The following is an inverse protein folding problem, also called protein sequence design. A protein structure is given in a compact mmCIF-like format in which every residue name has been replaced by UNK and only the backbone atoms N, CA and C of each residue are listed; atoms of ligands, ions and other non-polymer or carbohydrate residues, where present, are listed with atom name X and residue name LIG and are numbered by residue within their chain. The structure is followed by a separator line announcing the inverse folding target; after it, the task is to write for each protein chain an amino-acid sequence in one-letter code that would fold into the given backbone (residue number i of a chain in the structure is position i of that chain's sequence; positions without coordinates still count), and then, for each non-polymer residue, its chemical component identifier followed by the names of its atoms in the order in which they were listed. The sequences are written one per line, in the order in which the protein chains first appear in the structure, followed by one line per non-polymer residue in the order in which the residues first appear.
data_IF_951292636786
#
_entry.id   IF_951292636786
#
_cell.length_a   1.000
_cell.length_b   1.000
_cell.length_c   1.000
_cell.angle_alpha   90.00
_cell.angle_beta   90.00
_cell.angle_gamma   90.00
#
_symmetry.space_group_name_H-M   'P 1'
#
loop_
_entity.id
_entity.type
_entity.pdbx_description
1 polymer ?
#
# COMPACT_ATOMS: atom_id res chain seq x y z
N UNK A 1 -7.36 -11.83 -10.04
CA UNK A 1 -6.88 -10.80 -10.04
C UNK A 1 -5.66 -10.38 -8.98
N UNK A 2 -4.97 -9.89 -9.28
CA UNK A 2 -4.00 -9.08 -8.32
C UNK A 2 -3.46 -7.47 -8.44
N UNK A 3 -3.25 -6.72 -7.31
CA UNK A 3 -2.93 -5.65 -6.78
C UNK A 3 -1.57 -5.56 -7.63
N UNK A 4 -1.23 -4.05 -7.87
CA UNK A 4 0.27 -3.83 -7.90
C UNK A 4 0.23 -1.85 -7.84
N UNK A 5 0.92 -1.93 -6.97
CA UNK A 5 1.86 -0.77 -6.16
C UNK A 5 2.29 0.19 -7.13
N UNK A 6 2.22 1.18 -7.57
CA UNK A 6 3.67 1.75 -8.16
C UNK A 6 4.50 2.45 -6.88
N UNK A 7 5.57 2.53 -7.41
CA UNK A 7 6.75 3.79 -6.21
C UNK A 7 7.32 3.89 -7.17
N UNK A 8 8.31 5.00 -6.49
CA UNK A 8 9.37 5.94 -7.31
C UNK A 8 9.25 7.68 -6.80
N UNK A 9 10.25 8.30 -7.75
CA UNK A 9 10.65 9.68 -7.36
C UNK A 9 8.97 10.16 -8.52
N UNK A 10 8.94 11.40 -7.60
CA UNK A 10 7.78 12.46 -8.54
C UNK A 10 8.65 12.80 -10.02
N UNK A 11 7.79 13.21 -10.91
CA UNK A 11 8.08 13.05 -12.27
C UNK A 11 8.10 11.93 -13.05
N UNK A 12 8.98 11.25 -12.65
CA UNK A 12 9.51 9.94 -13.12
C UNK A 12 8.41 8.61 -13.69
N UNK A 13 7.28 9.44 -14.14
CA UNK A 13 6.34 8.92 -15.27
C UNK A 13 5.66 7.64 -14.55
N UNK A 14 5.12 7.85 -13.40
CA UNK A 14 4.47 6.67 -12.94
C UNK A 14 3.12 6.35 -13.43
N UNK A 15 2.45 7.72 -13.44
CA UNK A 15 0.78 7.85 -13.79
C UNK A 15 0.67 7.81 -15.47
N UNK A 16 1.99 8.12 -16.09
CA UNK A 16 2.08 7.63 -18.05
C UNK A 16 1.83 6.49 -17.82
N UNK A 17 2.99 5.95 -17.34
CA UNK A 17 3.21 4.60 -17.23
C UNK A 17 1.88 3.64 -16.93
N UNK A 18 1.57 4.02 -15.85
CA UNK A 18 0.06 3.11 -15.57
C UNK A 18 -0.90 3.58 -16.82
N UNK A 19 -1.22 4.73 -17.64
CA UNK A 19 -1.94 5.33 -18.54
C UNK A 19 -1.88 4.02 -19.72
N UNK A 20 -0.06 4.12 -20.59
CA UNK A 20 -0.06 3.04 -21.25
C UNK A 20 0.24 1.68 -21.26
N UNK A 21 -0.14 1.19 -19.88
CA UNK A 21 -0.04 -0.49 -19.88
C UNK A 21 -1.99 -0.30 -19.90
N UNK A 22 -2.92 0.56 -19.19
CA UNK A 22 -4.17 0.07 -19.02
C UNK A 22 -5.09 1.33 -19.99
N UNK A 23 -4.65 1.92 -20.85
CA UNK A 23 -5.17 2.69 -21.56
C UNK A 23 -6.64 3.93 -20.47
N UNK A 24 -5.94 3.73 -19.26
CA UNK A 24 -6.91 4.79 -18.18
C UNK A 24 -6.27 6.02 -18.04
N UNK A 25 -6.78 6.95 -17.37
CA UNK A 25 -6.18 7.94 -17.08
C UNK A 25 -6.53 7.67 -15.15
N UNK A 26 -4.96 7.03 -14.16
CA UNK A 26 -5.30 6.95 -13.10
C UNK A 26 -5.44 8.66 -12.39
N UNK A 27 -5.20 9.64 -12.77
CA UNK A 27 -5.20 11.27 -12.30
C UNK A 27 -6.57 11.45 -12.44
N UNK A 28 -7.30 11.42 -11.17
CA UNK A 28 -8.77 11.94 -11.19
C UNK A 28 -8.96 13.27 -11.34
N UNK A 29 -8.45 13.78 -10.27
CA UNK A 29 -8.46 15.62 -9.97
C UNK A 29 -7.89 16.56 -11.15
N UNK A 30 -8.65 17.38 -10.91
CA UNK A 30 -8.37 18.63 -12.16
C UNK A 30 -6.96 19.10 -11.35
N UNK A 31 -6.82 19.61 -10.25
CA UNK A 31 -5.40 19.80 -10.02
C UNK A 31 -4.30 19.35 -9.98
N UNK A 32 -4.54 17.55 -9.56
CA UNK A 32 -3.81 17.21 -10.73
C UNK A 32 -2.82 16.93 -11.88
N UNK A 33 -4.00 17.24 -12.85
CA UNK A 33 -3.61 17.52 -14.29
C UNK A 33 -3.31 18.92 -14.51
N UNK A 34 -3.37 19.64 -13.75
CA UNK A 34 -2.79 21.31 -13.92
C UNK A 34 -1.38 21.18 -13.37
N UNK A 35 -1.22 20.80 -12.36
CA UNK A 35 0.25 20.62 -12.02
C UNK A 35 1.03 19.12 -12.29
N UNK A 36 0.41 18.23 -12.76
CA UNK A 36 1.21 17.56 -13.18
C UNK A 36 1.83 16.76 -12.74
N UNK A 37 1.13 16.21 -11.16
CA UNK A 37 1.46 15.41 -10.45
C UNK A 37 0.23 14.67 -9.30
N UNK A 38 0.82 13.33 -9.14
CA UNK A 38 -0.52 13.07 -8.13
C UNK A 38 -0.57 13.22 -7.10
N UNK A 39 -1.77 13.74 -6.29
CA UNK A 39 -1.51 13.95 -5.06
C UNK A 39 -2.45 13.13 -4.42
N UNK A 40 -3.15 12.15 -4.54
CA UNK A 40 -3.90 11.15 -4.16
C UNK A 40 -3.64 9.78 -4.54
N UNK A 41 -4.14 8.94 -4.06
CA UNK A 41 -4.10 7.83 -4.99
C UNK A 41 -5.24 7.41 -6.25
N UNK A 42 -4.16 7.17 -7.78
CA UNK A 42 -4.92 6.71 -8.69
C UNK A 42 -5.41 5.49 -8.53
N UNK A 43 -5.81 4.80 -9.79
CA UNK A 43 -6.68 3.55 -9.66
C UNK A 43 -7.10 3.00 -11.35
N UNK A 44 -6.28 2.38 -11.48
CA UNK A 44 -6.29 1.70 -13.16
C UNK A 44 -6.31 -0.11 -13.49
N UNK A 45 -6.83 -0.40 -14.21
CA UNK A 45 -6.45 -1.92 -14.28
C UNK A 45 -6.62 -2.03 -15.85
N UNK A 46 -6.38 -3.45 -15.92
CA UNK A 46 -5.72 -4.45 -17.04
C UNK A 46 -6.15 -5.44 -17.33
N UNK A 47 -5.86 -6.20 -18.05
CA UNK A 47 -5.85 -8.06 -18.60
C UNK A 47 -4.14 -7.66 -18.80
N UNK A 48 -3.88 -8.63 -18.36
CA UNK A 48 -2.55 -9.45 -18.84
C UNK A 48 -2.29 -10.52 -19.95
N UNK A 49 -1.07 -10.80 -20.43
CA UNK A 49 -0.82 -11.53 -21.56
C UNK A 49 -2.02 -13.16 -21.20
N UNK A 50 -1.45 -13.64 -20.16
CA UNK A 50 -2.28 -14.93 -19.58
C UNK A 50 -3.63 -14.33 -19.56
N UNK A 51 -4.09 -13.31 -19.52
CA UNK A 51 -5.22 -13.80 -19.23
C UNK A 51 -5.62 -12.98 -17.60
N UNK A 52 -4.87 -12.83 -16.84
CA UNK A 52 -5.29 -12.29 -15.56
C UNK A 52 -4.97 -10.76 -15.57
N UNK A 53 -6.54 -10.24 -14.83
CA UNK A 53 -6.72 -9.24 -14.65
C UNK A 53 -5.99 -8.11 -13.10
N UNK A 54 -5.53 -7.33 -13.91
CA UNK A 54 -4.73 -6.52 -12.52
C UNK A 54 -5.10 -5.12 -12.58
N UNK A 55 -5.35 -4.96 -11.02
CA UNK A 55 -5.41 -3.28 -10.77
C UNK A 55 -3.82 -2.81 -10.31
N UNK A 56 -3.47 -1.68 -10.83
CA UNK A 56 -3.03 -0.68 -9.96
C UNK A 56 -3.75 0.26 -9.13
N UNK A 57 -2.81 0.61 -8.02
CA UNK A 57 -2.71 1.56 -7.09
C UNK A 57 -1.48 2.58 -7.57
N UNK A 58 -1.86 3.75 -8.32
CA UNK A 58 -0.83 4.89 -8.85
C UNK A 58 -0.74 5.36 -7.19
N UNK A 59 0.36 5.74 -6.50
CA UNK A 59 0.74 6.12 -5.64
C UNK A 59 1.50 7.64 -5.88
N UNK A 60 1.49 8.64 -4.91
CA UNK A 60 2.31 10.18 -5.38
C UNK A 60 3.57 10.07 -4.78
N UNK A 61 4.44 10.45 -6.13
CA UNK A 61 5.66 10.27 -6.03
C UNK A 61 6.82 11.69 -4.59
N UNK A 62 5.78 12.72 -4.63
CA UNK A 62 6.32 13.58 -4.13
C UNK A 62 6.40 13.63 -2.55
N UNK A 63 7.05 13.80 -1.79
CA UNK A 63 7.85 13.77 -0.67
C UNK A 63 6.12 14.05 0.83
N UNK A 64 5.87 15.05 0.12
CA UNK A 64 4.57 16.21 1.17
C UNK A 64 3.43 14.89 1.08
N UNK A 65 3.26 14.08 0.53
CA UNK A 65 2.14 12.87 -0.39
C UNK A 65 2.57 11.50 0.58
N UNK A 66 4.10 11.44 1.50
CA UNK A 66 4.38 10.19 1.57
C UNK A 66 3.09 9.32 2.66
N UNK A 67 2.36 9.96 3.49
CA UNK A 67 1.16 9.61 4.40
C UNK A 67 0.08 8.81 3.04
N UNK A 68 0.00 9.27 1.73
CA UNK A 68 -1.06 9.06 0.93
C UNK A 68 -0.48 7.84 0.20
N UNK A 69 0.80 7.85 -0.08
CA UNK A 69 1.99 6.49 -1.15
C UNK A 69 1.65 5.39 0.38
N UNK A 70 2.05 5.71 1.47
CA UNK A 70 2.12 4.83 2.72
C UNK A 70 0.51 4.47 2.64
N UNK A 71 -0.43 4.59 2.27
CA UNK A 71 -1.79 4.30 2.44
C UNK A 71 -1.91 3.63 1.29
N UNK A 72 -1.33 3.84 0.13
CA UNK A 72 -1.63 2.44 -1.18
C UNK A 72 -0.85 2.05 -0.65
N UNK A 73 0.33 1.64 -0.62
CA UNK A 73 1.24 0.48 -0.74
C UNK A 73 0.94 -0.68 0.92
N UNK A 74 0.16 -0.03 1.86
CA UNK A 74 0.07 -0.37 2.93
C UNK A 74 -0.63 -1.56 3.36
N UNK A 75 -2.14 -1.36 2.56
CA UNK A 75 -3.26 -2.73 2.03
C UNK A 75 -2.11 -3.80 1.76
N UNK A 76 -1.56 -3.68 -0.02
CA UNK A 76 -1.17 -4.44 -0.40
C UNK A 76 0.22 -5.37 -0.10
N UNK A 77 0.72 -4.33 0.97
CA UNK A 77 2.14 -4.93 1.71
C UNK A 77 1.20 -5.95 3.04
N UNK A 78 -0.02 -6.39 3.31
CA UNK A 78 -0.44 -7.05 3.92
C UNK A 78 -1.36 -8.10 3.36
N UNK A 79 -1.51 -8.10 1.60
CA UNK A 79 -1.81 -9.07 1.01
C UNK A 79 -0.57 -10.52 0.87
N UNK A 80 -1.12 -11.38 0.54
CA UNK A 80 -0.48 -12.99 0.21
C UNK A 80 1.00 -12.75 -0.60
N UNK A 81 1.19 -12.08 -1.75
CA UNK A 81 1.90 -11.68 -2.48
C UNK A 81 2.07 -10.13 -3.01
N UNK A 82 2.21 -8.83 -2.45
CA UNK A 82 2.14 -8.04 -2.87
C UNK A 82 3.78 -7.58 -3.73
N UNK A 83 3.05 -7.23 -5.05
CA UNK A 83 3.85 -6.70 -6.16
C UNK A 83 3.84 -5.16 -6.45
N UNK A 84 5.07 -4.71 -6.30
CA UNK A 84 5.61 -3.26 -7.00
C UNK A 84 6.20 -2.73 -7.96
N UNK A 85 5.48 -2.23 -8.65
CA UNK A 85 6.01 -1.62 -9.96
C UNK A 85 6.79 -0.74 -9.69
N UNK A 86 8.34 -0.33 -9.86
CA UNK A 86 8.87 0.55 -9.37
C UNK A 86 9.95 1.39 -10.39
N UNK A 87 9.63 2.67 -10.38
CA UNK A 87 9.41 3.62 -11.80
C UNK A 87 10.86 4.34 -11.32
N UNK A 88 11.98 4.63 -11.88
CA UNK A 88 13.15 5.35 -12.03
C UNK A 88 13.36 5.72 -13.54
N UNK A 89 13.17 6.83 -13.52
CA UNK A 89 13.69 7.85 -15.12
C UNK A 89 15.41 7.74 -15.64
N UNK A 90 15.21 7.05 -16.42
CA UNK A 90 16.74 6.71 -17.60
C UNK A 90 17.37 7.64 -17.50
N UNK A 91 16.87 9.14 -17.75
CA UNK A 91 17.18 10.07 -17.94
C UNK A 91 17.80 11.04 -17.25
N UNK A 92 17.19 11.02 -15.65
CA UNK A 92 17.48 10.87 -14.52
C UNK A 92 17.97 10.57 -13.48
N UNK A 93 17.93 9.09 -13.59
CA UNK A 93 19.05 8.08 -13.04
C UNK A 93 18.16 7.99 -11.54
N UNK A 94 18.75 7.55 -10.29
CA UNK A 94 17.99 7.02 -8.88
C UNK A 94 17.95 8.64 -8.13
N UNK A 95 16.95 8.97 -7.33
CA UNK A 95 16.73 10.14 -7.11
C UNK A 95 16.00 9.89 -5.20
N UNK A 96 16.35 11.15 -4.36
CA UNK A 96 16.40 10.61 -3.14
C UNK A 96 15.01 10.17 -2.55
N UNK A 97 13.83 10.56 -3.25
CA UNK A 97 12.21 9.63 -2.89
C UNK A 97 12.45 8.70 -3.69
N UNK A 98 13.33 8.23 -4.40
CA UNK A 98 13.14 6.57 -4.52
C UNK A 98 13.54 5.97 -3.15
N UNK A 99 14.73 6.41 -2.26
CA UNK A 99 14.94 5.69 -2.00
C UNK A 99 14.26 5.05 -0.64
N UNK A 100 13.20 6.35 -0.11
CA UNK A 100 12.38 6.70 0.86
C UNK A 100 11.13 5.68 0.74
N UNK A 101 10.84 5.64 -0.91
CA UNK A 101 10.05 4.60 -1.82
C UNK A 101 10.13 3.21 -1.75
N UNK A 102 11.66 2.70 -1.35
CA UNK A 102 12.60 1.45 -1.46
C UNK A 102 12.19 1.42 -0.09
N UNK A 103 12.85 1.87 1.11
CA UNK A 103 13.00 2.01 2.30
C UNK A 103 11.22 1.40 2.88
N UNK A 104 10.37 1.97 2.44
CA UNK A 104 8.76 1.71 2.63
C UNK A 104 8.27 0.30 1.79
N UNK A 105 8.99 0.09 0.82
CA UNK A 105 8.70 -1.46 0.21
C UNK A 105 9.36 -2.20 0.94
N UNK A 106 10.48 -2.30 1.12
CA UNK A 106 11.38 -3.22 2.13
C UNK A 106 10.68 -3.37 3.59
N UNK A 107 10.54 -2.44 4.22
CA UNK A 107 9.65 -2.20 5.72
C UNK A 107 8.16 -2.74 5.39
N UNK A 108 7.37 -2.94 4.64
CA UNK A 108 6.49 -3.79 4.59
C UNK A 108 6.92 -5.45 3.72
N UNK A 109 7.72 -5.66 3.99
CA UNK A 109 8.36 -6.49 3.49
C UNK A 109 7.96 -7.33 1.77
N UNK A 110 7.55 -6.04 0.81
CA UNK A 110 7.31 -6.50 -0.48
C UNK A 110 9.06 -7.14 -0.75
N UNK A 111 8.73 -8.55 -1.68
CA UNK A 111 10.02 -8.68 -2.32
C UNK A 111 9.68 -9.24 -3.81
N UNK A 112 8.30 -8.74 -4.23
CA UNK A 112 8.55 -8.97 -5.62
C UNK A 112 7.83 -7.82 -6.12
N UNK A 113 8.73 -7.17 -7.45
CA UNK A 113 8.66 -6.02 -7.99
C UNK A 113 9.37 -6.35 -9.67
N UNK A 114 8.89 -5.25 -10.46
CA UNK A 114 9.48 -4.85 -11.73
C UNK A 114 10.19 -3.30 -11.57
N UNK A 115 11.32 -3.50 -11.71
CA UNK A 115 11.72 -1.91 -11.96
C UNK A 115 12.09 -0.95 -13.35
N UNK A 116 11.37 -0.33 -13.45
CA UNK A 116 11.07 -0.01 -14.64
C UNK A 116 11.93 1.39 -15.06
N UNK A 117 12.88 1.60 -16.28
CA UNK A 117 13.60 2.41 -16.50
C UNK A 117 12.54 3.44 -17.35
N UNK A 118 12.03 4.20 -16.67
CA UNK A 118 11.54 4.83 -17.71
C UNK A 118 11.86 5.99 -18.87
N UNK A 119 11.16 6.31 -19.74
CA UNK A 119 11.19 7.45 -20.47
C UNK A 119 12.83 7.44 -21.44
N UNK A 120 12.86 6.17 -21.59
CA UNK A 120 14.07 5.52 -22.73
C UNK A 120 13.93 6.32 -23.83
N UNK A 121 12.59 6.99 -24.17
CA UNK A 121 13.17 7.59 -25.70
C UNK A 121 14.02 8.81 -25.14
N UNK A 122 13.94 9.67 -23.64
CA UNK A 122 14.76 10.67 -23.96
C UNK A 122 16.26 10.23 -23.31
N UNK A 123 16.29 8.91 -23.06
CA UNK A 123 17.83 8.80 -22.51
C UNK A 123 18.94 8.37 -23.76
N UNK A 124 19.85 8.54 -24.00
CA UNK A 124 21.40 7.65 -24.85
C UNK A 124 21.31 6.62 -23.81
N UNK A 125 22.50 5.65 -24.61
CA UNK A 125 22.54 4.27 -24.32
C UNK A 125 23.76 4.68 -22.85
N UNK A 126 24.40 5.50 -22.81
CA UNK A 126 25.34 5.78 -21.66
C UNK A 126 24.40 6.34 -20.51
N UNK A 127 23.22 6.83 -20.44
CA UNK A 127 22.60 7.37 -19.38
C UNK A 127 21.48 6.14 -18.58
N UNK A 128 20.78 5.43 -20.13
CA UNK A 128 20.21 3.84 -19.39
C UNK A 128 21.12 3.42 -18.69
N UNK A 129 22.24 2.84 -18.98
CA UNK A 129 23.44 2.14 -18.56
C UNK A 129 23.80 2.43 -17.02
N UNK A 130 23.90 3.66 -16.91
CA UNK A 130 23.99 4.53 -15.59
C UNK A 130 22.85 4.37 -14.58
N UNK A 131 22.13 4.51 -14.86
CA UNK A 131 20.30 4.41 -14.53
C UNK A 131 20.18 3.16 -13.92
N UNK A 132 20.76 1.82 -14.73
CA UNK A 132 20.21 0.65 -14.77
C UNK A 132 21.65 0.30 -13.57
N UNK A 133 22.99 0.77 -13.75
CA UNK A 133 23.73 0.69 -12.55
C UNK A 133 23.47 0.94 -11.07
N UNK A 134 23.06 2.23 -11.13
CA UNK A 134 22.44 2.95 -9.94
C UNK A 134 21.39 2.00 -9.27
N UNK A 135 20.50 1.25 -9.95
CA UNK A 135 19.42 0.36 -9.74
C UNK A 135 19.55 -0.17 -8.89
N UNK A 136 20.59 -0.93 -9.95
CA UNK A 136 21.34 -1.97 -8.99
C UNK A 136 22.23 -1.89 -7.88
N UNK A 137 22.86 -0.74 -7.14
CA UNK A 137 24.08 -0.72 -5.99
C UNK A 137 22.51 -0.16 -5.36
N UNK A 138 21.38 0.63 -5.82
CA UNK A 138 20.86 1.06 -4.62
C UNK A 138 20.16 -0.14 -4.08
N UNK A 139 19.53 -0.83 -4.51
CA UNK A 139 19.04 -2.43 -4.91
C UNK A 139 19.69 -3.24 -3.76
N UNK A 140 21.01 -3.53 -3.74
CA UNK A 140 21.97 -4.35 -3.58
C UNK A 140 21.16 -4.82 -1.95
N UNK A 141 21.76 -5.44 -0.95
CA UNK A 141 21.31 -5.87 -0.13
C UNK A 141 19.72 -6.14 0.61
N UNK A 142 19.27 -5.65 -0.84
CA UNK A 142 17.71 -5.79 0.01
C UNK A 142 16.91 -7.04 -0.60
N UNK A 143 15.76 -7.29 -0.09
CA UNK A 143 15.14 -8.67 -0.76
C UNK A 143 14.44 -8.17 -2.13
N UNK A 144 14.80 -6.47 -2.80
CA UNK A 144 14.41 -6.71 -4.06
C UNK A 144 15.68 -6.56 -4.76
N UNK A 145 17.08 -7.08 -4.94
CA UNK A 145 17.96 -7.19 -5.45
C UNK A 145 18.04 -7.92 -7.18
N UNK A 146 17.22 -8.69 -6.68
CA UNK A 146 17.37 -9.81 -8.28
C UNK A 146 15.91 -9.43 -8.89
N UNK A 147 15.39 -8.19 -9.10
CA UNK A 147 14.11 -8.06 -9.22
C UNK A 147 14.40 -7.52 -10.88
N UNK A 148 13.32 -7.70 -11.85
CA UNK A 148 13.32 -7.70 -12.99
C UNK A 148 13.49 -6.03 -13.38
N UNK A 149 14.76 -5.82 -14.20
CA UNK A 149 14.70 -3.99 -14.84
C UNK A 149 14.31 -3.97 -16.19
N UNK A 150 13.35 -3.32 -16.72
CA UNK A 150 12.69 -2.90 -17.90
C UNK A 150 13.13 -1.93 -18.28
N UNK A 151 13.50 -1.29 -19.40
CA UNK A 151 13.71 0.08 -20.63
C UNK A 151 12.52 -0.08 -20.70
N UNK A 152 11.72 0.85 -20.75
CA UNK A 152 10.57 1.63 -20.97
C UNK A 152 10.06 2.61 -21.44
N UNK A 153 9.27 3.42 -22.61
CA UNK A 153 9.18 4.67 -23.39
C UNK A 153 7.45 4.50 -23.05
N UNK A 154 6.96 4.92 -22.54
CA UNK A 154 5.20 5.24 -22.30
C UNK A 154 4.85 5.67 -23.89
N UNK A 155 5.92 7.04 -24.47
CA UNK A 155 5.28 7.44 -25.33
C UNK A 155 5.39 6.84 -26.88
N UNK A 156 6.28 6.18 -26.89
CA UNK A 156 6.86 5.62 -27.82
C UNK A 156 6.38 4.45 -28.30
N UNK A 157 6.21 3.71 -27.11
CA UNK A 157 5.34 2.02 -26.63
C UNK A 157 6.77 1.15 -26.97
N UNK A 158 8.00 1.57 -26.87
CA UNK A 158 9.06 0.73 -26.46
C UNK A 158 9.12 0.37 -25.22
N UNK A 159 8.95 -0.94 -25.25
CA UNK A 159 9.15 -2.01 -23.49
C UNK A 159 7.84 -2.30 -22.74
N UNK A 160 6.90 -1.43 -23.77
CA UNK A 160 5.64 -1.93 -22.96
C UNK A 160 5.06 -3.20 -22.98
N UNK A 161 5.64 -3.83 -23.90
CA UNK A 161 5.32 -5.44 -23.99
C UNK A 161 6.05 -6.21 -23.40
N UNK A 162 7.35 -5.71 -22.79
CA UNK A 162 7.95 -6.92 -22.45
C UNK A 162 7.70 -6.53 -20.60
N UNK A 163 7.49 -5.20 -20.25
CA UNK A 163 6.67 -4.82 -19.36
C UNK A 163 5.45 -5.76 -19.10
N UNK A 164 4.68 -5.67 -19.39
CA UNK A 164 3.35 -6.42 -19.58
C UNK A 164 3.71 -7.93 -19.39
N UNK A 165 4.78 -8.61 -19.91
CA UNK A 165 5.64 -10.45 -19.77
C UNK A 165 6.03 -10.39 -18.64
N UNK A 166 7.09 -8.99 -18.10
CA UNK A 166 7.36 -8.69 -16.72
C UNK A 166 6.52 -9.10 -15.08
N UNK A 167 5.30 -8.31 -15.98
CA UNK A 167 4.21 -8.31 -14.74
C UNK A 167 4.00 -9.85 -14.52
N UNK A 168 3.72 -10.29 -15.42
CA UNK A 168 2.46 -11.74 -15.71
C UNK A 168 3.28 -12.89 -14.84
N UNK A 169 4.89 -12.74 -15.24
CA UNK A 169 5.81 -13.44 -14.47
C UNK A 169 6.39 -13.53 -12.67
N UNK A 170 5.52 -12.56 -12.39
CA UNK A 170 4.74 -11.93 -11.01
C UNK A 170 3.65 -12.65 -10.26
N UNK A 171 2.54 -13.06 -11.63
CA UNK A 171 1.40 -13.55 -10.16
C UNK A 171 1.47 -14.63 -9.66
N UNK A 172 1.34 -14.32 -8.27
CA UNK A 172 1.25 -14.61 -7.04
C UNK A 172 0.57 -16.22 -6.32
N UNK A 173 0.69 -16.94 -5.46
CA UNK A 173 -0.35 -17.88 -5.09
C UNK A 173 -2.00 -17.20 -5.25
N UNK A 174 -2.46 -17.97 -5.47
CA UNK A 174 -3.95 -17.38 -5.37
C UNK A 174 -4.26 -17.40 -3.89
N UNK A 175 -4.88 -16.23 -3.69
CA UNK A 175 -5.34 -15.81 -2.24
C UNK A 175 -6.12 -16.43 -1.44
N UNK A 176 -6.25 -16.77 -0.34
CA UNK A 176 -7.58 -17.85 0.31
C UNK A 176 -8.85 -16.78 0.08
N UNK A 177 -10.08 -17.51 -0.38
CA UNK A 177 -11.03 -16.85 -0.69
C UNK A 177 -12.26 -17.38 0.38
N UNK A 178 -11.93 -18.29 1.32
CA UNK A 178 -12.53 -18.31 2.76
C UNK A 178 -12.06 -17.57 3.89
N UNK A 179 -10.78 -16.97 3.70
CA UNK A 179 -10.36 -16.34 5.09
C UNK A 179 -11.12 -15.39 5.92
N UNK A 180 -11.25 -14.77 6.70
CA UNK A 180 -11.88 -13.86 7.25
C UNK A 180 -11.33 -12.33 6.54
N UNK A 181 -12.42 -11.75 6.42
CA UNK A 181 -11.70 -10.43 5.56
C UNK A 181 -11.41 -9.15 6.66
N UNK A 182 -10.36 -8.45 6.01
CA UNK A 182 -9.35 -7.41 6.55
C UNK A 182 -9.14 -6.10 5.41
N UNK A 183 -10.94 -5.23 5.24
CA UNK A 183 -10.35 -4.05 4.35
C UNK A 183 -10.26 -3.06 4.89
N UNK A 184 -8.96 -2.46 4.68
CA UNK A 184 -8.52 -0.92 5.11
C UNK A 184 -9.27 0.12 3.98
N UNK A 185 -10.00 0.91 4.22
CA UNK A 185 -10.54 1.72 4.09
C UNK A 185 -9.67 2.97 3.68
N UNK A 186 -9.51 3.40 2.25
CA UNK A 186 -8.95 4.58 1.59
C UNK A 186 -9.47 5.83 1.74
N UNK A 187 -10.76 5.41 0.93
CA UNK A 187 -11.52 6.55 0.87
C UNK A 187 -13.32 6.17 1.07
N UNK A 188 -13.47 7.39 1.50
CA UNK A 188 -15.11 7.22 1.91
C UNK A 188 -15.78 8.87 1.04
N UNK A 189 -17.29 8.24 0.55
CA UNK A 189 -17.66 9.30 -0.15
C UNK A 189 -19.13 8.75 -0.23
N UNK A 190 -20.45 9.64 -0.63
CA UNK A 190 -21.62 9.63 -0.51
C UNK A 190 -21.79 9.63 -2.08
N UNK A 191 -22.46 8.48 -2.69
CA UNK A 191 -23.41 8.91 -4.35
C UNK A 191 -24.81 8.80 -3.93
N UNK A 192 -25.20 10.14 -4.79
CA UNK A 192 -26.97 10.80 -4.60
C UNK A 192 -27.48 9.32 -5.62
N UNK A 193 -28.56 8.91 -4.24
CA UNK A 193 -29.43 7.19 -4.48
C UNK A 193 -28.39 6.03 -4.07
N UNK A 194 -27.38 6.12 -3.95
CA UNK A 194 -26.79 5.08 -3.92
C UNK A 194 -26.21 4.89 -1.99
N UNK A 195 -26.23 6.12 -1.72
CA UNK A 195 -25.43 6.47 0.10
C UNK A 195 -24.39 6.68 -0.02
N UNK A 196 -23.73 5.68 0.97
CA UNK A 196 -22.29 5.47 1.49
C UNK A 196 -21.69 4.89 1.15
N UNK A 197 -20.31 4.88 0.18
CA UNK A 197 -19.47 4.13 -0.24
C UNK A 197 -18.15 4.33 0.25
N UNK A 198 -17.51 2.97 0.36
CA UNK A 198 -15.85 3.16 0.98
C UNK A 198 -15.42 2.19 -0.14
N UNK A 199 -13.92 2.67 -0.29
CA UNK A 199 -13.55 2.00 -1.22
C UNK A 199 -11.88 1.58 -0.13
N UNK A 200 -11.49 0.23 -1.16
CA UNK A 200 -10.25 -0.48 -0.12
C UNK A 200 -10.07 -1.47 -1.14
N UNK A 201 -8.63 -2.25 -0.56
CA UNK A 201 -8.23 -3.33 -1.44
C UNK A 201 -8.30 -4.92 -0.47
N UNK A 202 -9.20 -5.55 -1.24
CA UNK A 202 -9.53 -6.57 -0.62
C UNK A 202 -8.33 -7.91 -0.46
N UNK A 203 -7.86 -7.99 0.46
CA UNK A 203 -6.55 -8.93 0.03
C UNK A 203 -7.06 -10.60 0.10
N UNK A 204 -7.74 -10.61 1.25
CA UNK A 204 -7.86 -12.04 1.43
C UNK A 204 -9.73 -12.19 1.25
N UNK A 205 -9.84 -13.24 1.57
CA UNK A 205 -11.78 -13.52 2.20
C UNK A 205 -12.35 -12.88 0.94
N UNK A 206 -13.78 -13.51 0.61
CA UNK A 206 -14.80 -12.84 -0.13
C UNK A 206 -15.91 -11.76 0.63
N UNK A 207 -16.47 -10.64 -0.63
CA UNK A 207 -17.45 -10.18 0.15
C UNK A 207 -19.05 -9.96 -0.86
N UNK A 208 -19.94 -10.21 -0.45
CA UNK A 208 -21.07 -10.37 -0.99
C UNK A 208 -22.02 -9.18 -0.43
N UNK A 209 -22.89 -8.59 -1.41
CA UNK A 209 -24.22 -7.84 -0.75
C UNK A 209 -25.33 -8.63 0.05
N UNK A 210 -25.30 -8.15 1.26
CA UNK A 210 -25.88 -8.70 2.56
C UNK A 210 -25.29 -9.11 3.56
N UNK A 211 -24.07 -9.21 2.83
CA UNK A 211 -22.90 -9.42 4.25
C UNK A 211 -23.16 -9.01 5.47
N UNK A 212 -22.92 -8.67 6.75
CA UNK A 212 -22.55 -8.01 7.75
C UNK A 212 -21.46 -7.70 8.25
N UNK A 213 -20.38 -6.86 8.39
CA UNK A 213 -18.98 -6.28 8.68
C UNK A 213 -19.21 -5.62 10.03
N UNK A 214 -18.26 -5.95 10.70
CA UNK A 214 -17.63 -5.09 11.72
C UNK A 214 -16.56 -3.92 10.75
N UNK A 215 -17.31 -2.50 11.46
CA UNK A 215 -16.42 -1.37 11.13
C UNK A 215 -15.74 -0.44 12.52
N UNK A 216 -14.60 -0.95 12.31
CA UNK A 216 -13.82 -0.98 13.24
C UNK A 216 -13.11 1.03 13.00
N UNK A 217 -13.28 1.94 14.19
CA UNK A 217 -13.00 3.05 13.93
C UNK A 217 -12.25 3.75 15.52
N UNK A 218 -11.75 4.71 15.22
CA UNK A 218 -11.43 5.43 16.52
C UNK A 218 -12.49 5.34 17.20
N UNK A 219 -14.05 5.63 17.36
CA UNK A 219 -14.78 5.88 18.64
C UNK A 219 -15.56 4.30 19.01
N UNK A 220 -14.86 3.39 18.31
CA UNK A 220 -15.03 2.08 18.56
C UNK A 220 -15.70 1.13 17.27
N UNK A 221 -16.50 -0.32 17.45
CA UNK A 221 -16.37 -1.14 16.70
C UNK A 221 -18.29 -1.60 16.55
N UNK A 222 -18.72 -1.31 15.16
CA UNK A 222 -20.26 -1.12 15.01
C UNK A 222 -20.21 -1.93 13.60
N UNK A 223 -21.81 -2.67 13.85
CA UNK A 223 -22.28 -3.73 12.65
C UNK A 223 -22.86 -2.73 11.23
N UNK A 224 -22.01 -3.21 10.45
CA UNK A 224 -22.29 -2.50 9.17
C UNK A 224 -23.42 -3.09 8.00
N UNK A 225 -23.84 -3.24 7.04
CA UNK A 225 -24.26 -3.95 6.92
C UNK A 225 -24.09 -3.50 4.45
N UNK A 226 -23.34 -4.73 4.10
CA UNK A 226 -23.08 -4.32 2.67
C UNK A 226 -24.43 -4.35 1.83
N UNK A 227 -24.44 -3.20 1.45
CA UNK A 227 -26.05 -3.45 0.24
C UNK A 227 -25.67 -3.43 -1.25
N UNK A 228 -24.06 -3.29 -1.69
CA UNK A 228 -23.79 -3.76 -2.89
C UNK A 228 -22.42 -3.39 -3.15
N UNK A 229 -21.49 -4.35 -4.45
CA UNK A 229 -20.03 -3.90 -4.65
C UNK A 229 -20.03 -3.55 -6.04
N UNK A 230 -19.22 -3.35 -6.00
CA UNK A 230 -18.74 -2.50 -7.35
C UNK A 230 -17.12 -2.86 -7.14
N UNK A 231 -16.45 -3.56 -8.87
CA UNK A 231 -15.21 -3.51 -9.26
C UNK A 231 -15.10 -3.25 -10.41
N UNK A 232 -13.62 -2.09 -10.87
CA UNK A 232 -13.75 -1.69 -12.45
C UNK A 232 -14.90 -1.01 -12.88
N UNK A 233 -16.00 -0.30 -11.94
CA UNK A 233 -16.66 0.99 -12.52
C UNK A 233 -17.93 -0.32 -12.99
N UNK A 234 -18.03 -1.39 -12.33
CA UNK A 234 -18.76 -2.75 -12.56
C UNK A 234 -20.03 -2.92 -11.51
N UNK A 235 -21.61 -2.93 -11.07
CA UNK A 235 -21.62 -4.13 -10.01
C UNK A 235 -21.29 -5.40 -9.96
N UNK A 236 -20.93 -5.84 -8.73
CA UNK A 236 -20.19 -7.06 -8.88
C UNK A 236 -21.28 -7.67 -7.46
N UNK A 237 -21.48 -9.12 -7.91
CA UNK A 237 -22.47 -9.76 -7.08
C UNK A 237 -21.42 -10.96 -5.78
N UNK A 238 -20.21 -10.70 -6.07
CA UNK A 238 -19.04 -11.03 -5.64
C UNK A 238 -17.81 -10.56 -5.62
N UNK A 239 -17.07 -10.29 -4.64
CA UNK A 239 -15.87 -9.86 -4.26
C UNK A 239 -14.49 -10.84 -4.05
N UNK A 240 -13.76 -11.14 -5.17
CA UNK A 240 -12.98 -11.61 -4.60
C UNK A 240 -11.52 -11.58 -4.71
N UNK A 241 -10.43 -11.90 -3.66
CA UNK A 241 -8.89 -11.42 -3.76
C UNK A 241 -8.26 -12.12 -4.52
N UNK A 242 -7.62 -11.05 -5.03
CA UNK A 242 -7.08 -9.94 -4.97
C UNK A 242 -7.90 -8.86 -5.75
N UNK A 243 -8.75 -7.87 -4.90
CA UNK A 243 -9.25 -6.80 -5.79
C UNK A 243 -9.52 -5.35 -5.16
N UNK A 244 -9.76 -4.24 -6.23
CA UNK A 244 -10.10 -3.05 -5.94
C UNK A 244 -11.43 -3.37 -5.53
N UNK A 245 -12.03 -2.80 -4.29
CA UNK A 245 -13.46 -2.95 -4.17
C UNK A 245 -14.36 -1.28 -3.27
N UNK A 246 -14.90 -1.02 -3.96
CA UNK A 246 -15.85 -0.44 -4.06
C UNK A 246 -17.28 -1.21 -3.02
N UNK A 247 -17.54 -0.56 -1.62
CA UNK A 247 -18.61 -1.01 -0.87
C UNK A 247 -19.20 -0.20 -0.33
N UNK A 248 -20.77 -0.75 -0.96
CA UNK A 248 -21.96 0.40 -0.78
C UNK A 248 -22.43 0.04 1.12
N UNK A 249 -22.05 0.57 1.71
CA UNK A 249 -22.57 0.34 2.91
C UNK A 249 -24.40 0.87 3.20
N UNK A 250 -24.71 0.26 3.90
CA UNK A 250 -25.94 0.70 4.37
C UNK A 250 -26.35 1.58 5.93
N UNK A 251 -26.99 2.59 5.91
CA UNK A 251 -27.16 3.08 7.57
C UNK A 251 -26.43 3.97 7.81
N UNK A 252 -25.18 4.37 7.52
CA UNK A 252 -24.05 4.89 7.90
C UNK A 252 -23.88 5.95 6.94
N UNK A 253 -23.34 7.52 7.59
CA UNK A 253 -22.94 8.89 7.00
C UNK A 253 -21.56 8.20 6.45
N UNK A 254 -21.39 8.49 5.20
CA UNK A 254 -20.12 8.99 5.02
C UNK A 254 -18.89 9.89 5.53
N UNK A 255 -19.23 10.62 5.61
CA UNK A 255 -18.88 12.16 7.15
C UNK A 255 -18.07 11.26 8.26
N UNK A 256 -18.60 10.16 8.84
CA UNK A 256 -18.23 9.60 9.52
C UNK A 256 -17.54 8.06 9.70
N UNK A 257 -17.26 8.06 8.35
CA UNK A 257 -15.72 7.18 7.96
C UNK A 257 -14.61 7.65 7.13
N UNK A 258 -13.80 7.24 7.80
CA UNK A 258 -11.97 7.85 7.62
C UNK A 258 -11.55 6.89 6.82
N UNK A 259 -10.51 7.38 6.24
CA UNK A 259 -9.42 6.72 5.85
C UNK A 259 -8.01 6.19 7.05
N UNK A 260 -7.76 4.98 7.00
CA UNK A 260 -7.91 4.25 8.33
C UNK A 260 -8.76 3.22 8.76
N UNK A 261 -10.20 3.43 9.18
CA UNK A 261 -10.84 2.60 9.21
C UNK A 261 -11.08 1.28 8.61
N UNK A 262 -11.08 0.28 9.08
CA UNK A 262 -10.99 -1.31 8.49
C UNK A 262 -12.73 -1.96 8.60
N UNK A 263 -13.08 -2.31 7.56
CA UNK A 263 -14.08 -3.53 7.50
C UNK A 263 -13.32 -4.83 7.64
N UNK A 264 -14.51 -5.66 8.75
CA UNK A 264 -13.51 -7.31 9.06
C UNK A 264 -14.56 -7.40 8.97
N UNK A 265 -14.83 -8.90 8.57
CA UNK A 265 -15.30 -10.43 9.26
C UNK A 265 -15.58 -10.02 10.66
N UNK A 266 -17.07 -10.56 10.77
CA UNK A 266 -17.55 -10.02 12.21
C UNK A 266 -16.96 -11.36 13.33
N UNK A 267 -16.42 -11.27 15.01
CA UNK A 267 -15.89 -12.17 15.92
C UNK A 267 -14.69 -12.72 15.54
N UNK A 268 -13.93 -12.17 13.96
CA UNK A 268 -12.32 -12.78 13.35
C UNK A 268 -11.59 -11.79 13.88
N UNK A 269 -11.48 -11.04 14.56
CA UNK A 269 -10.54 -9.76 14.64
C UNK A 269 -10.79 -9.18 15.94
N UNK A 270 -9.50 -9.35 16.69
CA UNK A 270 -9.38 -8.81 17.81
C UNK A 270 -8.95 -6.89 17.99
N UNK A 271 -9.52 -6.22 18.91
CA UNK A 271 -9.05 -5.09 19.12
C UNK A 271 -7.92 -4.61 19.64
N UNK A 272 -6.75 -4.83 19.25
CA UNK A 272 -5.29 -4.31 20.12
C UNK A 272 -5.13 -2.74 20.08
N UNK A 273 -4.77 -2.85 21.54
CA UNK A 273 -4.49 -1.58 21.71
C UNK A 273 -3.32 -1.47 22.20
N UNK A 274 -2.61 -2.32 22.56
CA UNK A 274 -1.21 -2.85 22.81
C UNK A 274 -0.87 -3.56 21.88
N UNK A 275 0.61 -3.48 21.23
CA UNK A 275 1.65 -4.11 20.14
C UNK A 275 2.54 -4.06 20.89
N UNK A 276 3.66 -5.75 20.82
CA UNK A 276 4.97 -6.03 21.07
C UNK A 276 5.01 -6.09 19.34
N UNK A 277 6.08 -5.41 19.14
CA UNK A 277 6.55 -5.56 17.73
C UNK A 277 8.66 -5.65 17.92
N UNK A 278 8.63 -6.52 16.52
CA UNK A 278 10.03 -6.65 16.46
C UNK A 278 10.78 -5.63 15.08
N UNK A 279 11.95 -5.40 15.17
CA UNK A 279 12.32 -4.60 14.29
C UNK A 279 12.56 -5.22 12.88
N UNK A 280 12.59 -5.02 12.12
CA UNK A 280 12.62 -5.65 10.57
C UNK A 280 13.62 -4.73 9.85
N UNK A 281 13.59 -3.55 9.50
CA UNK A 281 14.85 -2.71 9.30
C UNK A 281 14.77 -1.11 9.09
N UNK A 282 15.54 -0.31 9.25
CA UNK A 282 16.22 0.82 9.53
C UNK A 282 16.67 1.12 11.14
N UNK A 283 16.62 2.11 11.69
CA UNK A 283 16.82 2.61 12.95
C UNK A 283 16.60 1.26 14.00
N UNK A 284 18.04 1.44 15.28
CA UNK A 284 17.55 0.95 16.20
C UNK A 284 15.76 1.77 16.87
N UNK A 285 15.42 0.71 17.56
CA UNK A 285 14.29 1.07 18.01
C UNK A 285 14.57 1.96 19.30
N UNK A 286 15.59 1.60 20.39
CA UNK A 286 16.16 2.52 21.60
C UNK A 286 16.53 3.93 21.24
N UNK A 287 16.77 4.35 19.54
CA UNK A 287 17.14 5.39 19.76
C UNK A 287 16.31 6.50 18.74
N UNK A 288 15.19 5.75 18.38
CA UNK A 288 13.54 6.50 17.59
C UNK A 288 13.40 7.43 18.46
N UNK A 289 12.66 8.40 18.26
CA UNK A 289 11.57 9.05 18.95
C UNK A 289 10.50 8.62 19.88
N UNK A 290 10.07 8.49 21.09
CA UNK A 290 9.24 7.71 21.36
C UNK A 290 7.56 8.06 21.04
N UNK A 291 7.35 9.26 20.37
CA UNK A 291 5.92 9.74 19.79
C UNK A 291 6.44 9.70 18.52
N UNK A 292 6.09 8.47 17.60
CA UNK A 292 6.18 8.29 15.98
C UNK A 292 4.84 7.91 15.58
N UNK A 293 4.35 8.11 14.39
CA UNK A 293 3.40 8.33 13.37
C UNK A 293 3.99 6.57 13.46
N UNK A 294 2.81 5.69 13.09
CA UNK A 294 2.85 3.91 12.95
C UNK A 294 2.19 4.43 11.43
N UNK A 295 2.37 3.62 10.66
CA UNK A 295 1.14 3.03 9.33
C UNK A 295 1.39 1.66 9.48
N UNK A 296 0.21 1.46 9.46
CA UNK A 296 -0.84 0.25 9.01
C UNK A 296 -2.07 0.13 8.15
N UNK A 297 -1.62 -0.41 7.11
CA UNK A 297 -2.89 -0.75 6.14
C UNK A 297 -2.95 0.81 5.50
N UNK A 298 -4.02 1.16 5.66
CA UNK A 298 -3.98 2.95 5.23
C UNK A 298 -4.31 3.64 6.09
N UNK A 299 -4.39 3.38 7.21
CA UNK A 299 -3.91 3.81 9.08
C UNK A 299 -2.49 4.63 9.30
N UNK A 300 -2.72 5.68 9.56
CA UNK A 300 -1.79 6.66 10.03
C UNK A 300 -1.85 7.22 11.17
N UNK A 301 -1.28 6.31 12.09
CA UNK A 301 -2.13 6.76 13.94
C UNK A 301 -0.53 7.20 14.64
N UNK A 302 -1.01 8.03 15.41
CA UNK A 302 0.60 8.80 16.39
C UNK A 302 0.37 7.45 17.49
N UNK A 303 1.77 6.61 17.78
CA UNK A 303 1.63 5.98 18.99
C UNK A 303 2.87 6.54 19.92
N UNK A 304 2.96 6.09 20.88
CA UNK A 304 3.65 5.77 22.13
C UNK A 304 4.40 4.50 21.79
N UNK A 305 6.24 4.69 21.66
CA UNK A 305 6.71 3.97 21.42
C UNK A 305 8.03 3.54 23.05
N UNK A 306 7.49 2.03 23.54
CA UNK A 306 9.01 2.03 24.37
C UNK A 306 9.39 0.80 24.04
N UNK A 307 10.64 1.31 23.95
CA UNK A 307 11.51 0.14 23.31
C UNK A 307 12.06 -0.47 24.46
N UNK A 308 12.47 -2.04 24.77
CA UNK A 308 12.91 -2.65 25.50
C UNK A 308 14.52 -3.17 25.15
N UNK A 309 15.04 -2.97 23.82
CA UNK A 309 15.93 -2.99 23.11
C UNK A 309 16.44 -2.61 21.90
N UNK A 310 17.19 -2.48 21.38
CA UNK A 310 17.76 -2.20 19.95
C UNK A 310 16.35 -2.67 18.35
N UNK A 311 15.75 -4.03 19.21
CA UNK A 311 15.27 -5.03 18.07
C UNK A 311 13.90 -4.95 18.83
N UNK A 312 13.51 -4.72 20.02
CA UNK A 312 11.96 -4.52 20.11
C UNK A 312 11.49 -3.74 21.16
N UNK A 313 10.07 -3.94 21.33
CA UNK A 313 9.42 -2.41 21.54
C UNK A 313 7.94 -2.69 21.82
N UNK A 314 7.51 -2.08 22.41
CA UNK A 314 6.28 -2.18 22.80
C UNK A 314 5.66 -0.91 22.03
N UNK A 315 4.24 -0.82 21.20
CA UNK A 315 3.74 0.20 21.22
C UNK A 315 2.01 0.48 21.74
N UNK A 316 1.41 1.75 21.96
CA UNK A 316 0.45 2.07 22.52
C UNK A 316 0.38 2.62 21.63
N UNK A 317 -1.28 2.04 20.53
CA UNK A 317 -2.45 3.02 19.50
C UNK A 317 -3.21 3.84 20.72
N UNK A 318 -3.28 4.86 20.33
CA UNK A 318 -4.68 5.66 20.52
C UNK A 318 -5.74 4.94 20.43
N UNK A 319 -5.91 4.02 19.51
CA UNK A 319 -7.32 4.12 18.98
C UNK A 319 -6.80 2.19 18.88
N UNK A 320 -8.06 1.61 19.37
CA UNK A 320 -8.22 -0.34 18.92
C UNK A 320 -8.24 -0.72 17.11
N UNK A 321 -6.73 -1.22 16.60
CA UNK A 321 -6.66 -1.57 15.96
C UNK A 321 -6.87 -3.31 15.40
N UNK A 322 -7.30 -3.87 13.91
CA UNK A 322 -7.69 -5.16 13.88
C UNK A 322 -6.25 -5.66 13.28
N UNK A 323 -5.15 -5.90 14.43
CA UNK A 323 -3.81 -6.14 14.08
C UNK A 323 -3.50 -7.64 14.55
N UNK A 324 -2.71 -8.32 13.63
CA UNK A 324 -2.63 -10.14 13.60
C UNK A 324 -0.88 -9.91 13.82
N UNK A 325 -0.28 -10.74 14.58
CA UNK A 325 1.09 -10.97 14.38
C UNK A 325 0.93 -11.46 13.13
N UNK A 326 2.39 -10.69 12.63
CA UNK A 326 3.14 -11.21 10.97
C UNK A 326 2.62 -9.80 10.67
N UNK A 327 1.56 -8.93 10.72
CA UNK A 327 1.63 -7.59 10.70
C UNK A 327 2.44 -6.50 10.22
N UNK A 328 2.89 -5.90 9.15
CA UNK A 328 4.08 -4.99 9.18
C UNK A 328 3.46 -3.76 9.29
N UNK A 329 4.64 -2.71 10.10
CA UNK A 329 3.92 -0.90 10.52
C UNK A 329 5.58 -0.56 9.82
N UNK A 330 5.14 0.32 8.90
CA UNK A 330 6.01 1.58 9.36
C UNK A 330 5.98 2.47 10.37
N UNK A 331 7.48 2.62 10.72
CA UNK A 331 7.56 3.92 11.78
C UNK A 331 7.79 4.89 11.48
N UNK A 332 7.63 6.21 11.71
CA UNK A 332 8.13 7.34 11.11
C UNK A 332 7.65 8.61 12.39
N UNK A 333 9.22 9.65 12.27
CA UNK A 333 8.71 10.71 12.86
C UNK A 333 7.64 11.66 12.68
N UNK A 334 6.63 12.12 13.84
CA UNK A 334 6.15 13.31 13.50
C UNK A 334 6.41 14.46 12.37
N UNK A 335 6.15 14.66 11.45
CA UNK A 335 6.21 15.32 10.50
C UNK A 335 7.66 14.75 9.86
N UNK A 336 8.29 13.77 9.92
CA UNK A 336 9.49 13.50 9.15
C UNK A 336 9.25 13.23 7.47
N UNK A 337 9.90 13.32 6.80
CA UNK A 337 9.63 12.91 5.47
C UNK A 337 10.36 11.52 4.98
N UNK A 338 10.88 10.71 5.49
CA UNK A 338 11.37 9.62 5.90
C UNK A 338 10.54 8.69 6.88
N UNK A 339 10.93 7.05 6.28
CA UNK A 339 11.07 6.28 6.87
C UNK A 339 12.15 5.92 8.36
N UNK A 340 11.62 5.79 9.53
CA UNK A 340 12.64 5.36 10.78
C UNK A 340 13.00 4.00 11.19
N UNK A 341 11.79 2.66 11.12
CA UNK A 341 11.93 1.68 11.07
C UNK A 341 10.85 1.06 10.36
N UNK A 342 10.55 -0.18 9.74
CA UNK A 342 9.83 -1.17 9.48
C UNK A 342 9.55 -1.94 10.94
N UNK A 343 8.38 -2.79 11.15
CA UNK A 343 8.28 -3.20 12.32
C UNK A 343 7.45 -4.20 11.96
N UNK A 344 8.04 -5.60 12.87
CA UNK A 344 6.72 -6.67 12.82
C UNK A 344 5.88 -6.97 14.12
N UNK A 345 4.53 -7.31 14.12
CA UNK A 345 4.35 -7.35 15.39
C UNK A 345 4.29 -8.86 15.64
N UNK A 346 4.81 -8.93 17.19
CA UNK A 346 4.98 -10.39 17.30
C UNK A 346 3.85 -10.72 18.76
N UNK A 347 3.53 -9.68 19.06
CA UNK A 347 2.43 -9.88 19.76
C UNK A 347 1.28 -8.78 20.15
N UNK A 348 -0.07 -9.30 20.45
CA UNK A 348 -0.91 -7.87 19.81
C UNK A 348 -1.57 -8.35 21.53
N UNK A 349 -1.56 -9.30 22.38
CA UNK A 349 -2.23 -9.13 23.79
C UNK A 349 -1.06 -9.38 24.48
N UNK A 350 0.12 -8.27 24.80
CA UNK A 350 1.19 -8.40 25.83
C UNK A 350 0.26 -8.35 26.96
N UNK A 351 1.59 -9.06 27.83
CA UNK A 351 1.40 -8.51 29.45
C UNK A 351 1.58 -7.46 29.49
N UNK A 352 0.62 -7.09 30.88
CA UNK A 352 0.78 -5.82 31.40
C UNK A 352 2.26 -5.69 32.14
N UNK A 353 3.37 -4.49 31.85
CA UNK A 353 4.53 -4.21 32.43
C UNK A 353 4.55 -3.14 33.54
N UNK A 354 4.97 -3.65 34.62
CA UNK A 354 4.20 -2.86 35.99
C UNK A 354 5.78 -2.10 36.33
N UNK A 355 7.12 -2.90 36.11
CA UNK A 355 8.30 -1.93 36.51
C UNK A 355 8.59 -2.11 35.19
N UNK A 356 9.86 -1.05 35.58
CA UNK A 356 11.03 -0.53 34.47
C UNK A 356 12.21 -1.45 34.36
N UNK A 357 12.18 -2.14 33.12
CA UNK A 357 12.91 -3.00 33.12
C UNK A 357 12.45 -4.71 32.65
N UNK A 358 11.02 -4.50 33.10
CA UNK A 358 9.81 -6.04 32.49
C UNK A 358 9.86 -6.00 31.13
N UNK A 359 10.49 -6.79 30.18
CA UNK A 359 10.76 -6.20 28.83
C UNK A 359 11.17 -7.63 28.49
#
# INVERSE_FOLDING_TARGET
MQVIATAGHVDHGKSTLVKALTTMEPDRWEEEKRRGLTIDLGFAWTTLPSGENVAFVDVPGHERFLGNMLAGLGPIGLGPAPVLLFVVAADEGWQAQSSDHLDAAVALGIERAVVVLSRADKADAQQRANAAAQVQRELAGTPLAQVPVVEVSAVTGEGVDKLREALDGLVGPEPDPVAAVRLWIDRSFSITGAGTVVTGTLVAGTLRPGDTLSLFQATGVREVEVRGLHSENAAIDLAQPVSRVAVNLRGIDAGTIHRGDVLTTPGKWEAARVIDVRRTTGRNLDVIPQEVVAHLGSAGVGVHVRPFDAQHARLQLPEPLPVVVGDRLILRGPGARHVLAGVEVIDVAPPELNRRGEG
#
